data_IF_817734546703
#
_entry.id   IF_817734546703
#
_cell.length_a   1.000
_cell.length_b   1.000
_cell.length_c   1.000
_cell.angle_alpha   90.00
_cell.angle_beta   90.00
_cell.angle_gamma   90.00
#
_symmetry.space_group_name_H-M   'P 1'
#
loop_
_entity.id
_entity.type
_entity.pdbx_description
1 polymer ?
#
# COMPACT_ATOMS: atom_id res chain seq x y z
N UNK A 1 -14.37 -22.84 3.35
CA UNK A 1 -14.44 -22.61 2.25
C UNK A 1 -12.65 -22.25 2.14
N UNK A 2 -11.86 -23.01 0.96
CA UNK A 2 -10.31 -23.27 1.00
C UNK A 2 -9.77 -22.05 -0.46
N UNK A 3 -9.51 -21.11 -0.11
CA UNK A 3 -8.90 -19.86 -0.46
C UNK A 3 -7.53 -20.25 -1.08
N UNK A 4 -7.06 -20.31 -2.28
CA UNK A 4 -5.42 -19.72 -2.45
C UNK A 4 -5.37 -18.79 -3.08
N UNK A 5 -4.34 -17.94 -2.03
CA UNK A 5 -3.90 -16.86 -2.81
C UNK A 5 -2.21 -16.80 -3.48
N UNK A 6 -2.24 -15.92 -4.51
CA UNK A 6 -1.02 -15.51 -4.88
C UNK A 6 -0.30 -14.78 -4.78
N UNK A 7 0.64 -14.26 -4.46
CA UNK A 7 1.62 -13.32 -4.30
C UNK A 7 3.20 -13.24 -4.87
N UNK A 8 3.18 -13.00 -5.78
CA UNK A 8 4.69 -12.51 -6.54
C UNK A 8 5.08 -11.54 -5.80
N UNK A 9 5.18 -11.05 -4.64
CA UNK A 9 6.36 -10.33 -4.42
C UNK A 9 6.52 -10.85 -2.56
N UNK A 10 7.34 -10.20 -2.15
CA UNK A 10 7.84 -10.14 -0.61
C UNK A 10 6.54 -9.45 0.61
N UNK A 11 5.78 -10.40 0.89
CA UNK A 11 4.89 -10.24 2.21
C UNK A 11 4.86 -9.04 2.45
N UNK A 12 5.59 -9.02 3.15
CA UNK A 12 6.39 -7.78 4.59
C UNK A 12 6.15 -6.32 3.67
N UNK A 13 6.26 -6.26 2.56
CA UNK A 13 5.94 -5.42 2.10
C UNK A 13 4.66 -4.92 1.33
N UNK A 14 3.30 -5.37 1.13
CA UNK A 14 2.61 -5.24 0.83
C UNK A 14 1.42 -5.81 2.20
N UNK A 15 1.29 -4.51 3.25
CA UNK A 15 0.10 -4.77 4.28
C UNK A 15 -1.19 -5.08 3.79
N UNK A 16 -1.55 -4.74 2.40
CA UNK A 16 -3.11 -5.06 2.26
C UNK A 16 -3.40 -6.57 1.92
N UNK A 17 -2.29 -7.15 1.37
CA UNK A 17 -2.18 -8.68 1.36
C UNK A 17 -2.38 -9.72 2.94
N UNK A 18 -1.35 -8.80 3.53
CA UNK A 18 -1.35 -9.00 5.06
C UNK A 18 -3.13 -9.06 5.58
N UNK A 19 -3.89 -7.98 5.39
CA UNK A 19 -5.03 -7.74 5.87
C UNK A 19 -5.84 -8.43 5.03
N UNK A 20 -5.64 -8.95 3.87
CA UNK A 20 -6.79 -10.04 3.17
C UNK A 20 -6.49 -11.26 3.82
N UNK A 21 -5.44 -11.68 3.77
CA UNK A 21 -4.67 -13.42 4.67
C UNK A 21 -5.61 -13.15 5.91
N UNK A 22 -5.67 -11.83 7.24
CA UNK A 22 -6.02 -11.96 8.22
C UNK A 22 -7.87 -12.12 8.14
N UNK A 23 -8.51 -11.04 7.25
CA UNK A 23 -10.05 -11.01 7.01
C UNK A 23 -10.21 -12.81 6.52
N UNK A 24 -9.54 -13.28 5.89
CA UNK A 24 -9.71 -14.60 5.15
C UNK A 24 -10.02 -15.58 6.57
N UNK A 25 -9.19 -15.66 7.11
CA UNK A 25 -8.62 -16.41 8.21
C UNK A 25 -10.25 -16.05 9.32
N UNK A 26 -10.23 -14.72 9.06
CA UNK A 26 -11.05 -14.29 10.36
C UNK A 26 -12.95 -14.83 10.65
N UNK A 27 -13.13 -14.74 8.91
CA UNK A 27 -14.07 -15.51 8.17
C UNK A 27 -14.36 -16.58 8.22
N UNK A 28 -13.68 -17.51 8.87
CA UNK A 28 -13.29 -18.79 8.66
C UNK A 28 -12.64 -19.55 7.26
N UNK A 29 -12.30 -19.16 6.60
CA UNK A 29 -11.89 -19.53 5.24
C UNK A 29 -10.29 -20.63 5.70
N UNK A 30 -9.80 -21.51 5.05
CA UNK A 30 -8.82 -22.04 5.00
C UNK A 30 -7.49 -21.40 4.06
N UNK A 31 -6.79 -20.79 4.03
CA UNK A 31 -6.31 -20.02 3.22
C UNK A 31 -4.65 -20.72 3.41
N UNK A 32 -3.94 -21.22 1.99
CA UNK A 32 -3.15 -20.85 1.27
C UNK A 32 -2.35 -20.22 0.73
N UNK A 33 -1.22 -19.39 1.02
CA UNK A 33 -0.85 -18.66 0.50
C UNK A 33 0.88 -18.93 -0.41
N UNK A 34 1.07 -18.21 -1.57
CA UNK A 34 2.10 -18.50 -2.19
C UNK A 34 3.02 -17.22 -2.23
N UNK A 35 3.65 -16.93 -1.75
CA UNK A 35 4.80 -15.71 -1.81
C UNK A 35 6.22 -15.88 -1.30
N UNK A 36 6.51 -14.70 -1.41
CA UNK A 36 8.18 -14.83 -1.43
C UNK A 36 8.23 -14.20 0.28
N UNK A 37 8.84 -14.88 1.27
CA UNK A 37 8.90 -14.76 2.63
C UNK A 37 9.99 -14.43 3.28
N UNK A 38 11.01 -13.31 3.09
CA UNK A 38 12.36 -13.49 3.80
C UNK A 38 12.39 -13.16 5.26
N UNK A 39 11.24 -12.06 5.92
CA UNK A 39 11.10 -11.99 7.17
C UNK A 39 10.05 -12.82 8.35
N UNK A 40 10.11 -14.09 7.76
CA UNK A 40 9.26 -15.21 8.39
C UNK A 40 7.90 -14.73 8.59
N UNK A 41 6.83 -13.74 7.46
CA UNK A 41 5.62 -14.16 8.21
C UNK A 41 4.98 -15.70 8.82
N UNK A 42 5.58 -16.49 7.86
CA UNK A 42 4.85 -18.20 8.08
C UNK A 42 5.17 -17.77 9.57
N UNK A 43 5.65 -17.14 10.65
CA UNK A 43 6.06 -17.58 12.24
C UNK A 43 5.35 -16.88 12.86
N UNK A 44 4.86 -15.75 12.05
CA UNK A 44 3.40 -14.51 12.83
C UNK A 44 2.00 -15.57 12.55
N UNK A 45 1.81 -16.58 11.75
CA UNK A 45 0.85 -17.75 11.43
C UNK A 45 0.76 -19.18 11.87
N UNK A 46 1.82 -19.51 12.13
CA UNK A 46 2.61 -20.30 12.74
C UNK A 46 1.27 -21.55 13.52
N UNK A 47 0.59 -20.46 14.37
CA UNK A 47 -0.31 -21.59 15.33
C UNK A 47 -2.06 -21.30 15.00
N UNK A 48 -1.59 -21.11 13.58
CA UNK A 48 -3.47 -21.28 12.88
C UNK A 48 -3.38 -22.17 11.68
N UNK A 49 -3.99 -23.71 12.26
CA UNK A 49 -4.35 -24.71 11.51
C UNK A 49 -4.80 -24.51 9.32
N UNK A 50 -5.72 -23.57 9.87
CA UNK A 50 -6.20 -22.97 8.48
C UNK A 50 -5.17 -22.13 7.93
N UNK A 51 -3.99 -22.04 8.05
CA UNK A 51 -3.08 -20.92 7.08
C UNK A 51 -1.95 -22.14 6.95
N UNK A 52 -1.63 -21.91 5.71
CA UNK A 52 -0.33 -22.30 4.67
C UNK A 52 0.13 -21.79 4.27
N UNK A 53 1.50 -21.50 4.47
CA UNK A 53 2.19 -20.49 3.21
C UNK A 53 3.25 -21.57 2.70
N UNK A 54 3.38 -21.38 1.46
CA UNK A 54 4.39 -21.70 0.28
C UNK A 54 5.10 -20.69 -0.14
N UNK A 55 6.25 -21.05 0.39
CA UNK A 55 7.53 -19.44 0.27
C UNK A 55 7.61 -20.22 -1.42
N UNK A 56 7.85 -19.13 -2.06
CA UNK A 56 8.69 -18.51 -3.39
C UNK A 56 10.07 -18.97 -3.24
N UNK A 57 10.84 -19.97 -3.56
CA UNK A 57 11.96 -19.53 -3.02
C UNK A 57 13.28 -18.82 -4.19
N UNK A 58 14.15 -17.53 -3.94
CA UNK A 58 14.92 -17.01 -4.57
C UNK A 58 16.46 -17.87 -5.36
N UNK A 59 16.34 -18.02 -6.37
CA UNK A 59 17.82 -18.64 -7.01
C UNK A 59 18.67 -17.64 -6.48
N UNK A 60 19.96 -18.35 -5.94
CA UNK A 60 20.86 -17.62 -5.94
C UNK A 60 21.54 -17.22 -7.30
N UNK A 61 22.06 -15.81 -7.29
CA UNK A 61 22.66 -14.88 -8.47
C UNK A 61 23.88 -15.97 -8.78
N UNK A 62 23.78 -16.45 -10.07
CA UNK A 62 24.92 -17.00 -10.67
C UNK A 62 24.57 -16.22 -12.27
N UNK A 63 25.80 -15.72 -13.04
CA UNK A 63 25.65 -15.04 -14.24
C UNK A 63 24.32 -14.73 -14.84
N UNK A 64 24.46 -14.04 -16.02
CA UNK A 64 23.23 -13.45 -16.67
C UNK A 64 22.40 -14.80 -17.51
N UNK A 65 23.10 -15.45 -18.22
CA UNK A 65 22.54 -16.32 -18.94
C UNK A 65 21.73 -17.12 -17.85
N UNK A 66 22.58 -17.77 -17.16
CA UNK A 66 21.83 -18.47 -15.36
C UNK A 66 20.41 -18.15 -14.74
N UNK A 67 20.43 -16.61 -14.84
CA UNK A 67 19.54 -15.93 -13.91
C UNK A 67 18.69 -16.42 -15.27
N UNK A 68 18.94 -15.72 -16.39
CA UNK A 68 17.63 -15.73 -17.11
C UNK A 68 16.60 -17.43 -17.52
N UNK A 69 17.40 -18.41 -17.18
CA UNK A 69 16.65 -19.97 -16.88
C UNK A 69 16.73 -19.99 -15.29
N UNK A 70 16.89 -19.84 -14.97
CA UNK A 70 16.73 -19.89 -13.07
C UNK A 70 15.22 -18.93 -12.96
N UNK A 71 15.07 -17.65 -13.66
CA UNK A 71 13.46 -17.15 -13.87
C UNK A 71 12.32 -17.60 -14.41
N UNK A 72 12.95 -18.69 -15.64
CA UNK A 72 11.87 -19.65 -16.57
C UNK A 72 12.06 -20.53 -15.95
N UNK A 73 12.74 -21.32 -15.26
CA UNK A 73 12.21 -22.08 -14.21
C UNK A 73 11.47 -22.11 -12.92
N UNK A 74 11.66 -21.13 -12.09
CA UNK A 74 10.53 -20.78 -11.27
C UNK A 74 9.24 -20.39 -11.53
N UNK A 75 9.45 -19.50 -12.61
CA UNK A 75 7.99 -19.27 -13.35
C UNK A 75 7.46 -20.60 -13.49
N UNK A 76 7.97 -21.88 -14.55
CA UNK A 76 7.41 -23.03 -14.72
C UNK A 76 6.74 -23.79 -13.18
N UNK A 77 7.54 -23.76 -12.14
CA UNK A 77 7.46 -24.22 -10.58
C UNK A 77 6.12 -24.21 -9.74
N UNK A 78 6.22 -22.15 -10.25
CA UNK A 78 4.91 -21.50 -9.24
C UNK A 78 3.90 -21.99 -10.27
N UNK A 79 3.55 -21.82 -11.64
CA UNK A 79 2.73 -22.30 -12.39
C UNK A 79 2.03 -23.80 -11.85
N UNK A 80 3.04 -24.65 -12.12
CA UNK A 80 2.83 -26.24 -11.78
C UNK A 80 2.33 -26.00 -10.23
N UNK A 81 2.29 -25.28 -9.36
CA UNK A 81 2.27 -25.53 -8.16
C UNK A 81 0.77 -24.92 -8.57
N UNK A 82 0.89 -23.91 -8.86
CA UNK A 82 -0.73 -22.57 -8.42
C UNK A 82 -1.30 -23.86 -9.27
N UNK A 83 -1.71 -24.36 -10.32
CA UNK A 83 -2.38 -25.33 -11.43
C UNK A 83 -2.52 -26.51 -10.43
N UNK A 84 -1.81 -26.99 -9.96
CA UNK A 84 -2.25 -28.43 -8.96
C UNK A 84 -2.89 -27.83 -7.95
N UNK A 85 -2.93 -26.76 -7.23
CA UNK A 85 -3.76 -26.54 -5.55
C UNK A 85 -4.96 -25.97 -6.18
N UNK A 86 -5.37 -25.46 -8.05
CA UNK A 86 -6.47 -24.84 -8.19
C UNK A 86 -7.41 -25.68 -7.94
N UNK A 87 -6.54 -27.14 -7.98
CA UNK A 87 -7.98 -28.54 -8.42
C UNK A 87 -8.42 -28.55 -6.75
N UNK A 88 -7.99 -28.09 -6.44
CA UNK A 88 -8.38 -28.41 -4.37
C UNK A 88 -8.89 -27.18 -3.75
N UNK A 89 -8.72 -25.98 -4.12
CA UNK A 89 -9.15 -24.91 -3.55
C UNK A 89 -10.61 -24.60 -4.22
N UNK A 90 -11.19 -23.58 -3.67
CA UNK A 90 -12.68 -23.07 -4.27
C UNK A 90 -12.39 -22.32 -5.37
N UNK A 91 -11.44 -21.16 -4.74
CA UNK A 91 -11.31 -19.50 -5.05
C UNK A 91 -9.69 -19.58 -5.25
N UNK A 92 -9.52 -18.70 -6.43
CA UNK A 92 -8.06 -18.14 -6.70
C UNK A 92 -8.39 -16.76 -6.65
N UNK A 93 -7.32 -16.16 -5.38
CA UNK A 93 -6.85 -14.71 -5.24
C UNK A 93 -5.54 -14.31 -5.49
N UNK A 94 -5.50 -13.67 -7.23
CA UNK A 94 -4.38 -12.82 -7.32
C UNK A 94 -4.05 -11.79 -7.31
N UNK A 95 -3.22 -11.64 -6.27
CA UNK A 95 -3.07 -9.89 -6.10
C UNK A 95 -1.85 -9.47 -6.83
N UNK A 96 -1.84 -8.16 -7.22
CA UNK A 96 -0.75 -7.51 -8.29
C UNK A 96 -0.93 -8.20 -9.73
N UNK A 97 -0.75 -6.99 -10.67
CA UNK A 97 -0.65 -7.75 -12.13
C UNK A 97 0.37 -8.67 -12.69
N UNK A 98 1.82 -8.37 -12.05
CA UNK A 98 2.84 -9.63 -11.70
C UNK A 98 2.39 -10.93 -11.57
N UNK A 99 1.74 -11.31 -10.43
CA UNK A 99 0.87 -12.41 -10.38
C UNK A 99 0.31 -12.91 -11.39
N UNK A 100 -0.97 -12.45 -11.72
CA UNK A 100 -1.65 -12.68 -13.30
C UNK A 100 -0.79 -12.75 -14.63
N UNK A 101 0.31 -12.04 -14.74
CA UNK A 101 1.32 -12.24 -15.91
C UNK A 101 2.50 -13.66 -15.73
N UNK A 102 2.71 -13.96 -13.99
CA UNK A 102 3.28 -14.83 -13.68
C UNK A 102 2.52 -16.32 -14.15
N UNK A 103 1.40 -16.46 -13.55
CA UNK A 103 0.49 -17.47 -13.78
C UNK A 103 -0.09 -17.97 -15.50
N UNK A 104 -0.54 -16.60 -16.00
CA UNK A 104 -0.40 -16.61 -17.23
C UNK A 104 -1.79 -17.23 -17.81
N UNK A 105 -2.26 -17.93 -18.93
CA UNK A 105 -3.57 -18.36 -19.32
C UNK A 105 -4.32 -19.41 -18.92
N UNK A 106 -3.71 -20.32 -17.94
CA UNK A 106 -4.36 -21.12 -17.08
C UNK A 106 -5.28 -20.37 -15.88
N UNK A 107 -5.36 -19.15 -15.74
CA UNK A 107 -6.49 -18.35 -15.11
C UNK A 107 -7.75 -18.09 -15.97
N UNK A 108 -7.82 -18.08 -17.44
CA UNK A 108 -8.35 -17.70 -18.38
C UNK A 108 -9.51 -19.23 -18.19
N UNK A 109 -9.45 -20.41 -17.77
CA UNK A 109 -9.76 -21.53 -17.45
C UNK A 109 -10.11 -21.98 -16.31
N UNK A 110 -10.13 -20.58 -15.39
CA UNK A 110 -10.27 -21.40 -14.20
C UNK A 110 -11.75 -19.55 -13.55
N UNK A 111 -12.97 -20.35 -13.35
CA UNK A 111 -14.21 -19.49 -13.17
C UNK A 111 -14.43 -18.87 -11.99
N UNK A 112 -14.00 -19.50 -10.95
CA UNK A 112 -13.61 -18.96 -9.55
C UNK A 112 -12.36 -18.17 -9.38
N UNK A 113 -11.80 -16.85 -10.26
CA UNK A 113 -10.90 -16.34 -10.36
C UNK A 113 -11.34 -14.76 -9.35
N UNK A 114 -10.62 -14.30 -8.52
CA UNK A 114 -11.09 -13.05 -7.55
C UNK A 114 -9.14 -12.05 -8.46
N UNK A 115 -8.94 -11.01 -9.40
CA UNK A 115 -8.18 -10.26 -9.59
C UNK A 115 -7.84 -9.24 -8.82
N UNK A 116 -7.14 -9.18 -7.96
CA UNK A 116 -6.96 -7.72 -7.27
C UNK A 116 -5.56 -7.01 -7.56
N UNK A 117 -5.76 -5.49 -7.99
CA UNK A 117 -4.61 -4.52 -8.46
C UNK A 117 -4.50 -3.80 -7.42
N UNK A 118 -3.14 -3.83 -7.15
CA UNK A 118 -3.15 -2.53 -6.26
C UNK A 118 -2.39 -1.12 -7.15
N UNK A 119 -2.06 -0.92 -8.15
CA UNK A 119 -1.48 -0.01 -9.23
C UNK A 119 -2.66 -0.08 -10.44
N UNK A 120 -2.58 0.75 -10.51
CA UNK A 120 -3.62 0.97 -12.45
C UNK A 120 -2.25 0.73 -12.89
N UNK A 121 -2.74 -0.08 -14.01
CA UNK A 121 -1.38 -0.59 -14.77
C UNK A 121 -2.27 -0.82 -16.53
N UNK A 122 -2.29 -0.44 -17.31
CA UNK A 122 -2.36 -0.80 -18.76
C UNK A 122 -2.20 -2.47 -19.02
N UNK A 123 -1.14 -2.85 -19.22
CA UNK A 123 -0.75 -4.36 -19.66
C UNK A 123 0.73 -4.30 -19.04
N UNK A 124 1.27 -5.58 -18.43
CA UNK A 124 2.17 -5.76 -17.63
C UNK A 124 3.42 -6.79 -19.02
N UNK A 125 4.46 -6.30 -19.02
CA UNK A 125 5.46 -7.14 -19.98
C UNK A 125 6.44 -7.63 -19.08
N UNK A 126 6.15 -8.91 -19.87
CA UNK A 126 6.60 -10.26 -19.94
C UNK A 126 7.98 -10.18 -19.61
N UNK A 127 8.84 -9.58 -19.91
CA UNK A 127 10.32 -9.49 -19.64
C UNK A 127 10.98 -7.84 -19.17
N UNK A 128 11.33 -7.82 -17.90
CA UNK A 128 11.55 -6.60 -17.59
C UNK A 128 13.24 -6.59 -17.28
N UNK A 129 13.80 -6.45 -18.80
CA UNK A 129 15.04 -6.48 -19.13
C UNK A 129 15.65 -5.31 -19.42
N UNK A 130 16.56 -4.61 -18.89
CA UNK A 130 17.01 -3.47 -19.77
C UNK A 130 16.89 -3.09 -20.98
N UNK A 131 17.65 -4.27 -21.83
CA UNK A 131 17.53 -4.59 -23.37
C UNK A 131 16.42 -4.27 -23.93
N UNK A 132 15.61 -5.33 -23.58
CA UNK A 132 13.77 -5.69 -24.25
C UNK A 132 13.11 -3.81 -24.21
N UNK A 133 13.30 -3.19 -23.31
CA UNK A 133 13.00 -1.78 -22.93
C UNK A 133 13.75 -0.98 -23.82
N UNK A 134 14.94 -0.88 -24.29
CA UNK A 134 15.60 -0.05 -24.94
C UNK A 134 15.22 -0.69 -26.42
N UNK A 135 15.09 -1.77 -26.53
CA UNK A 135 14.69 -2.19 -28.01
C UNK A 135 13.19 -1.79 -28.24
N UNK A 136 12.36 -1.78 -27.61
CA UNK A 136 10.92 -1.49 -27.96
C UNK A 136 10.36 -2.82 -27.97
N UNK A 137 10.71 -4.03 -27.34
CA UNK A 137 10.36 -5.26 -27.64
C UNK A 137 9.13 -5.76 -26.36
N UNK A 138 9.71 -4.54 -25.18
CA UNK A 138 8.13 -4.91 -23.81
C UNK A 138 6.92 -3.91 -24.72
N UNK A 139 6.83 -3.81 -25.54
CA UNK A 139 5.26 -3.37 -25.87
C UNK A 139 4.76 -4.52 -27.05
N UNK A 140 5.63 -5.56 -27.57
CA UNK A 140 5.57 -6.91 -27.99
C UNK A 140 5.00 -7.65 -27.61
N UNK A 141 5.81 -8.33 -26.41
CA UNK A 141 5.81 -9.07 -25.35
C UNK A 141 5.05 -8.57 -23.85
N UNK A 142 3.92 -8.43 -24.03
CA UNK A 142 3.03 -8.12 -22.92
C UNK A 142 1.88 -9.23 -22.28
N UNK A 143 1.77 -8.80 -21.38
CA UNK A 143 0.52 -9.63 -20.91
C UNK A 143 -0.91 -8.47 -20.87
N UNK A 144 -1.75 -9.02 -21.61
CA UNK A 144 -3.06 -7.72 -21.92
C UNK A 144 -3.69 -8.25 -20.47
N UNK A 145 -3.60 -7.79 -19.53
CA UNK A 145 -4.55 -8.16 -18.40
C UNK A 145 -5.87 -8.05 -18.50
N UNK A 146 -6.81 -6.95 -19.49
CA UNK A 146 -7.99 -6.55 -20.03
C UNK A 146 -8.74 -8.10 -19.95
N UNK A 147 -8.04 -8.65 -20.89
CA UNK A 147 -8.44 -10.43 -21.13
C UNK A 147 -8.83 -11.50 -19.64
N UNK A 148 -7.86 -11.37 -18.56
CA UNK A 148 -7.88 -11.65 -17.57
C UNK A 148 -9.26 -10.80 -16.87
N UNK A 149 -9.00 -9.90 -16.34
CA UNK A 149 -10.04 -9.00 -15.68
C UNK A 149 -11.58 -9.20 -16.17
N UNK A 150 -11.78 -9.35 -17.59
CA UNK A 150 -13.25 -9.68 -17.96
C UNK A 150 -13.47 -11.30 -17.80
N UNK A 151 -12.87 -11.83 -17.58
CA UNK A 151 -12.64 -13.96 -17.21
C UNK A 151 -12.79 -13.50 -15.59
N UNK A 152 -11.93 -12.80 -15.21
CA UNK A 152 -12.20 -12.91 -13.37
C UNK A 152 -13.68 -12.74 -12.64
N UNK A 153 -13.89 -13.41 -12.00
CA UNK A 153 -15.31 -13.67 -10.96
C UNK A 153 -15.91 -11.68 -10.60
N UNK A 154 -14.31 -11.62 -10.35
CA UNK A 154 -14.45 -10.23 -9.17
C UNK A 154 -13.05 -9.30 -9.94
N UNK A 155 -12.92 -8.24 -10.06
CA UNK A 155 -11.89 -7.52 -10.47
C UNK A 155 -11.50 -6.49 -8.70
N UNK A 156 -10.67 -6.35 -7.96
CA UNK A 156 -10.44 -5.63 -6.65
C UNK A 156 -9.33 -4.93 -7.14
N UNK A 157 -9.75 -3.68 -6.34
CA UNK A 157 -8.94 -2.25 -6.89
C UNK A 157 -9.03 -1.35 -5.06
N UNK A 158 -7.99 -0.94 -4.58
CA UNK A 158 -8.08 -0.05 -3.13
C UNK A 158 -8.80 1.06 -3.93
N UNK A 159 -9.21 1.52 -4.43
CA UNK A 159 -9.63 3.10 -4.47
C UNK A 159 -11.06 3.15 -6.26
N UNK A 160 -11.84 4.58 -5.25
CA UNK A 160 -12.80 4.05 -6.02
C UNK A 160 -12.80 4.47 -7.25
N UNK A 161 -12.17 5.70 -7.79
CA UNK A 161 -12.00 6.12 -9.21
C UNK A 161 -10.99 5.65 -9.72
N UNK A 162 -9.97 4.41 -9.67
CA UNK A 162 -9.45 3.37 -9.84
C UNK A 162 -11.07 2.46 -10.62
N UNK A 163 -11.41 2.75 -9.75
CA UNK A 163 -12.86 1.45 -10.34
C UNK A 163 -13.13 1.38 -11.61
N UNK A 164 -13.60 3.08 -12.04
CA UNK A 164 -14.11 3.59 -13.03
C UNK A 164 -12.98 3.60 -14.06
N UNK A 165 -12.02 3.76 -13.68
CA UNK A 165 -10.64 4.01 -14.83
C UNK A 165 -10.70 2.71 -15.46
N UNK A 166 -10.18 1.53 -14.25
CA UNK A 166 -10.21 -0.10 -15.11
C UNK A 166 -11.60 -0.38 -15.58
N UNK A 167 -12.92 0.11 -15.26
CA UNK A 167 -13.87 -0.08 -15.56
C UNK A 167 -14.38 0.52 -17.19
N UNK A 168 -13.48 1.19 -17.42
CA UNK A 168 -13.58 2.35 -18.89
C UNK A 168 -12.72 1.49 -19.73
N UNK A 169 -11.45 1.42 -19.21
CA UNK A 169 -10.28 1.43 -19.96
C UNK A 169 -10.37 -0.51 -19.93
N UNK A 170 -10.95 -1.25 -19.77
CA UNK A 170 -10.51 -3.21 -19.55
C UNK A 170 -12.32 -2.93 -20.35
N UNK A 171 -13.20 -2.26 -20.70
CA UNK A 171 -14.85 -3.15 -21.16
C UNK A 171 -15.47 -3.40 -20.39
N UNK A 172 -14.93 -3.66 -18.66
CA UNK A 172 -15.67 -4.26 -17.95
C UNK A 172 -17.03 -3.94 -17.91
N UNK A 173 -18.26 -4.94 -17.68
CA UNK A 173 -19.67 -5.03 -17.30
C UNK A 173 -19.79 -4.42 -15.96
N UNK A 174 -18.83 -4.86 -14.73
CA UNK A 174 -19.73 -4.57 -13.65
C UNK A 174 -18.45 -3.60 -13.23
N UNK A 175 -18.75 -3.21 -12.09
CA UNK A 175 -17.70 -2.31 -11.46
C UNK A 175 -16.54 -2.99 -10.53
N UNK A 176 -15.40 -2.78 -10.71
CA UNK A 176 -14.53 -3.28 -9.92
C UNK A 176 -14.65 -2.89 -8.41
N UNK A 177 -14.61 -4.15 -7.82
CA UNK A 177 -14.83 -3.97 -6.08
C UNK A 177 -13.65 -3.10 -5.68
N UNK A 178 -14.41 -2.19 -4.75
CA UNK A 178 -12.97 -1.45 -4.36
C UNK A 178 -12.98 -2.16 -2.49
N UNK A 179 -11.41 -2.69 -2.21
CA UNK A 179 -11.10 -2.88 -1.03
C UNK A 179 -9.96 -1.92 -0.58
N UNK A 180 -10.20 -0.80 0.67
CA UNK A 180 -9.36 -0.19 0.60
C UNK A 180 -8.43 -0.67 1.23
N UNK A 181 -7.03 -0.10 1.03
CA UNK A 181 -5.60 -0.50 1.83
C UNK A 181 -5.48 -0.39 3.10
N UNK A 182 -6.67 -0.25 4.00
CA UNK A 182 -6.45 -0.25 5.18
C UNK A 182 -6.31 -1.68 5.86
N UNK A 183 -5.14 -1.27 7.30
CA UNK A 183 -5.03 -2.26 8.01
C UNK A 183 -6.60 -3.27 8.96
N UNK A 184 -6.11 -4.32 8.75
CA UNK A 184 -6.83 -4.76 9.55
C UNK A 184 -7.00 -4.99 10.74
N UNK A 185 -5.75 -5.78 11.07
CA UNK A 185 -5.41 -6.46 12.48
C UNK A 185 -4.08 -5.44 12.60
N UNK A 186 -4.01 -5.01 13.87
CA UNK A 186 -2.75 -4.09 14.46
C UNK A 186 -2.26 -4.28 15.74
N UNK A 187 -1.69 -5.03 16.03
CA UNK A 187 -1.07 -5.69 17.50
C UNK A 187 0.21 -4.86 17.98
N UNK A 188 -0.03 -3.56 18.50
CA UNK A 188 1.02 -3.07 18.76
C UNK A 188 1.73 -3.15 20.60
N UNK A 189 1.63 -4.81 20.75
CA UNK A 189 1.56 -4.99 22.18
C UNK A 189 3.15 -5.31 21.94
N UNK A 190 3.77 -5.53 22.93
CA UNK A 190 5.00 -5.60 23.03
C UNK A 190 6.40 -5.08 22.18
N UNK A 191 5.92 -3.66 22.21
CA UNK A 191 6.85 -3.34 21.62
C UNK A 191 8.91 -3.34 21.45
N UNK A 192 9.59 -3.31 21.32
CA UNK A 192 11.23 -3.46 21.60
C UNK A 192 11.83 -2.20 22.42
N UNK A 193 12.42 -2.06 23.58
CA UNK A 193 12.91 -0.80 23.76
C UNK A 193 13.09 0.08 23.09
N UNK A 194 13.45 0.11 22.21
CA UNK A 194 14.49 1.51 21.16
C UNK A 194 13.25 1.95 20.79
N UNK A 195 12.21 1.35 20.48
CA UNK A 195 11.06 2.08 20.08
C UNK A 195 10.42 3.35 21.14
N UNK A 196 10.77 2.37 22.22
CA UNK A 196 9.58 2.89 23.76
C UNK A 196 10.70 4.39 23.63
N UNK A 197 11.95 4.07 23.74
CA UNK A 197 12.72 5.07 24.09
C UNK A 197 12.23 6.41 22.93
N UNK A 198 12.63 5.88 21.96
CA UNK A 198 12.42 7.26 21.09
C UNK A 198 10.98 7.75 20.93
N UNK A 199 10.28 7.22 21.57
CA UNK A 199 8.50 7.63 21.90
C UNK A 199 8.51 8.21 22.70
N UNK A 200 9.52 7.98 24.00
CA UNK A 200 9.68 9.02 25.78
C UNK A 200 10.06 10.34 24.65
N UNK A 201 11.24 9.92 24.12
CA UNK A 201 12.45 11.40 23.76
C UNK A 201 11.23 12.39 22.59
N UNK A 202 10.50 11.85 21.84
CA UNK A 202 9.85 12.47 21.30
C UNK A 202 8.21 13.21 21.89
N UNK A 203 7.85 12.47 23.16
CA UNK A 203 7.11 13.71 24.12
C UNK A 203 7.75 14.05 24.82
N UNK A 204 9.00 14.28 25.40
CA UNK A 204 10.04 14.67 26.11
C UNK A 204 10.24 15.94 25.71
N UNK A 205 10.34 15.91 24.50
CA UNK A 205 10.57 17.38 23.18
C UNK A 205 9.03 18.37 23.21
N UNK A 206 8.67 18.43 23.86
CA UNK A 206 7.19 19.05 24.50
C UNK A 206 6.80 20.44 22.92
N UNK A 207 6.71 19.12 21.55
CA UNK A 207 6.71 20.11 20.69
C UNK A 207 5.43 19.54 19.73
N UNK A 208 4.63 20.09 19.26
CA UNK A 208 3.38 19.44 18.59
C UNK A 208 3.84 18.72 16.94
N UNK A 209 3.83 17.60 16.44
CA UNK A 209 4.80 17.09 15.63
C UNK A 209 4.01 17.00 14.00
N UNK A 210 4.82 17.47 13.36
CA UNK A 210 4.08 17.14 11.97
C UNK A 210 4.46 16.06 11.58
N UNK A 211 4.50 14.97 11.53
CA UNK A 211 4.24 13.71 11.14
C UNK A 211 4.43 13.58 9.22
N UNK A 212 5.51 13.05 8.48
CA UNK A 212 5.95 12.47 7.66
C UNK A 212 6.24 11.03 7.76
N UNK A 213 5.97 10.61 7.46
CA UNK A 213 6.07 8.78 8.08
C UNK A 213 6.33 8.17 5.87
N UNK A 214 7.23 7.43 5.83
CA UNK A 214 7.35 6.75 4.75
C UNK A 214 8.24 7.06 3.94
N UNK A 215 8.82 6.15 2.60
CA UNK A 215 9.50 6.91 0.97
C UNK A 215 9.91 8.09 1.08
N UNK A 216 11.17 8.31 1.42
CA UNK A 216 12.00 10.09 0.93
C UNK A 216 12.17 9.40 -0.27
N UNK A 217 11.26 10.66 -1.65
CA UNK A 217 11.56 10.59 -2.51
C UNK A 217 10.99 12.30 -2.76
N UNK A 218 12.18 12.44 -4.15
CA UNK A 218 12.21 14.08 -4.87
C UNK A 218 10.73 14.24 -4.89
N UNK A 219 9.84 13.61 -5.31
CA UNK A 219 8.24 14.14 -5.73
C UNK A 219 7.58 13.99 -4.37
N UNK A 220 8.18 13.76 -3.01
CA UNK A 220 7.21 13.96 -2.20
C UNK A 220 7.41 15.52 -1.18
N UNK A 221 8.09 16.33 -2.15
CA UNK A 221 8.41 18.01 -1.62
C UNK A 221 8.29 18.19 -0.49
N UNK A 222 9.40 17.38 0.11
CA UNK A 222 8.93 17.60 1.65
C UNK A 222 9.66 19.18 2.08
N UNK A 223 10.57 19.58 1.65
CA UNK A 223 11.08 20.46 1.52
C UNK A 223 10.19 22.03 1.96
N UNK A 224 9.33 21.86 1.19
CA UNK A 224 7.88 23.36 1.72
C UNK A 224 7.57 23.03 3.03
N UNK A 225 7.65 21.50 3.31
CA UNK A 225 6.93 21.40 4.64
C UNK A 225 8.03 21.67 5.96
N UNK A 226 9.32 21.68 5.86
CA UNK A 226 10.45 21.92 6.80
C UNK A 226 10.05 23.72 6.58
N UNK A 227 10.17 24.38 5.95
CA UNK A 227 9.84 25.54 6.03
C UNK A 227 8.52 26.26 6.28
N UNK A 228 7.93 25.55 5.95
CA UNK A 228 6.40 25.81 6.64
C UNK A 228 5.99 25.85 8.23
N UNK A 229 7.10 24.78 8.90
CA UNK A 229 6.98 24.45 9.92
C UNK A 229 8.03 24.76 10.80
N UNK A 230 9.18 25.08 10.29
CA UNK A 230 9.82 26.28 11.22
C UNK A 230 9.50 28.11 11.18
N UNK A 231 8.04 28.33 10.07
CA UNK A 231 7.62 29.83 10.29
C UNK A 231 6.77 29.41 11.25
N UNK A 232 6.26 28.51 11.51
CA UNK A 232 4.67 28.69 12.65
C UNK A 232 6.01 28.66 14.16
N UNK A 233 7.05 28.37 14.51
CA UNK A 233 7.91 28.79 15.55
C UNK A 233 7.59 27.02 16.60
N UNK A 234 8.60 28.02 17.53
CA UNK A 234 9.28 26.61 18.62
C UNK A 234 8.23 25.48 19.05
N UNK A 235 6.89 25.71 19.31
CA UNK A 235 6.08 25.01 19.21
C UNK A 235 5.75 23.92 18.57
N UNK A 236 6.62 23.93 16.81
CA UNK A 236 6.55 22.64 16.10
C UNK A 236 7.14 21.79 15.69
N UNK A 237 7.23 21.11 15.67
CA UNK A 237 9.14 20.38 14.62
C UNK A 237 8.32 19.38 13.72
N UNK A 238 8.99 19.73 12.59
CA UNK A 238 8.91 18.77 11.31
C UNK A 238 9.02 17.22 11.46
N UNK A 239 8.61 16.30 11.81
CA UNK A 239 9.45 15.25 12.04
C UNK A 239 9.13 14.20 11.07
N UNK A 240 10.25 13.25 10.63
CA UNK A 240 10.05 12.83 9.65
C UNK A 240 10.64 11.11 9.91
N UNK A 241 10.18 10.18 9.61
CA UNK A 241 9.93 8.76 9.68
C UNK A 241 10.10 7.67 8.28
N UNK A 242 11.26 7.09 8.46
CA UNK A 242 11.86 6.16 7.79
C UNK A 242 13.13 5.69 6.90
N UNK A 243 13.44 5.17 5.80
CA UNK A 243 14.87 4.55 5.71
C UNK A 243 15.90 5.64 5.62
N UNK A 244 17.08 5.82 5.87
CA UNK A 244 18.43 6.37 5.24
C UNK A 244 18.98 6.37 4.10
N UNK A 245 18.00 7.73 3.87
CA UNK A 245 18.38 7.41 1.99
C UNK A 245 19.31 9.12 2.07
N UNK A 246 19.43 9.18 0.54
CA UNK A 246 20.43 10.48 0.76
C UNK A 246 19.37 11.46 0.49
N UNK A 247 18.14 11.10 -0.43
CA UNK A 247 17.38 12.48 -0.30
C UNK A 247 16.79 12.97 1.50
N UNK A 248 17.23 11.73 2.47
CA UNK A 248 16.72 12.17 3.77
C UNK A 248 17.96 12.98 4.19
N UNK A 249 18.99 12.68 3.81
CA UNK A 249 20.08 13.35 4.73
C UNK A 249 20.74 15.03 3.95
N UNK A 250 20.33 15.11 2.46
CA UNK A 250 20.19 16.13 1.90
C UNK A 250 18.83 17.54 2.51
N UNK A 251 17.64 16.27 3.32
CA UNK A 251 16.60 17.32 3.60
C UNK A 251 17.03 17.87 5.02
N UNK A 252 17.70 17.31 5.56
CA UNK A 252 18.23 17.39 7.34
C UNK A 252 19.57 18.27 7.01
N UNK A 253 20.15 17.80 6.48
CA UNK A 253 21.41 19.01 5.99
C UNK A 253 20.97 19.96 5.94
N UNK A 254 20.22 20.43 5.35
CA UNK A 254 19.35 21.99 4.68
C UNK A 254 18.49 22.60 6.06
N UNK A 255 17.66 21.61 6.71
CA UNK A 255 16.80 21.97 7.56
C UNK A 255 17.48 21.20 9.13
N UNK A 256 18.28 21.60 9.56
CA UNK A 256 19.16 20.67 10.93
C UNK A 256 17.78 20.43 12.09
N UNK A 257 16.62 21.31 12.17
CA UNK A 257 15.59 21.46 13.05
C UNK A 257 14.99 20.41 12.94
N UNK A 258 15.04 19.45 11.76
CA UNK A 258 14.36 18.15 11.74
C UNK A 258 14.47 17.15 12.34
N UNK A 259 13.73 16.59 13.17
CA UNK A 259 13.81 15.38 13.27
C UNK A 259 13.08 14.60 12.68
N UNK A 260 14.67 13.49 12.68
CA UNK A 260 14.59 12.47 12.09
C UNK A 260 14.37 10.97 12.87
N UNK A 261 13.40 10.43 12.53
CA UNK A 261 13.02 8.54 13.42
C UNK A 261 13.01 7.78 12.25
N UNK A 262 14.54 6.99 12.64
CA UNK A 262 15.02 5.42 11.52
C UNK A 262 13.30 5.02 11.61
N UNK A 263 13.37 4.05 10.18
CA UNK A 263 12.77 3.04 10.14
C UNK A 263 12.19 2.15 11.40
N UNK A 264 11.12 2.28 11.43
CA UNK A 264 10.34 0.93 12.47
C UNK A 264 9.50 0.47 11.57
N UNK A 265 10.17 -1.08 11.97
CA UNK A 265 8.97 -2.02 11.40
C UNK A 265 7.89 -2.14 12.00
N UNK A 266 6.79 -1.87 11.20
CA UNK A 266 5.15 -2.06 11.44
C UNK A 266 4.88 -3.50 11.93
N UNK A 267 4.20 -3.26 12.73
CA UNK A 267 3.30 -2.21 13.11
C UNK A 267 3.68 -1.09 14.17
N UNK A 268 4.75 -1.08 14.62
CA UNK A 268 5.16 -0.09 16.18
C UNK A 268 5.38 1.45 15.63
N UNK A 269 5.57 1.38 14.44
CA UNK A 269 5.93 2.66 13.56
C UNK A 269 4.64 3.40 13.96
N UNK A 270 3.32 2.67 14.24
CA UNK A 270 2.04 3.38 14.62
C UNK A 270 2.22 4.01 15.78
N UNK A 271 3.17 3.39 16.59
CA UNK A 271 3.40 4.49 18.17
C UNK A 271 4.24 5.55 18.78
N UNK A 272 4.76 6.06 16.99
CA UNK A 272 5.09 7.60 16.99
C UNK A 272 3.83 8.28 16.23
N UNK A 273 3.27 7.40 15.09
CA UNK A 273 1.89 8.26 14.95
C UNK A 273 0.82 8.73 15.53
N UNK A 274 0.71 7.73 16.54
CA UNK A 274 -0.13 8.37 18.28
C UNK A 274 0.33 9.35 19.21
N UNK A 275 1.34 9.75 19.15
CA UNK A 275 1.95 10.96 19.71
C UNK A 275 2.26 12.41 18.79
N UNK A 276 1.54 11.98 17.42
CA UNK A 276 2.28 12.72 16.35
C UNK A 276 0.64 14.40 16.48
N UNK A 277 1.09 15.55 16.36
CA UNK A 277 -0.33 16.08 16.33
C UNK A 277 -0.85 16.53 14.87
N UNK A 278 0.27 16.20 13.46
CA UNK A 278 -0.58 15.77 12.30
C UNK A 278 0.01 15.49 10.88
N UNK A 279 -0.68 14.35 10.64
CA UNK A 279 -0.21 13.61 9.47
C UNK A 279 0.40 14.29 8.33
N UNK A 280 0.96 13.89 7.44
CA UNK A 280 1.58 14.80 6.28
C UNK A 280 1.16 13.55 5.08
N UNK A 281 0.54 13.74 3.97
CA UNK A 281 0.03 12.83 2.78
C UNK A 281 0.21 14.09 1.79
N UNK A 282 1.26 13.56 1.12
CA UNK A 282 1.80 14.24 -0.39
C UNK A 282 2.32 13.36 -1.27
N UNK A 283 1.81 13.74 -2.48
CA UNK A 283 2.20 13.11 -3.86
C UNK A 283 1.81 13.78 -4.79
N UNK A 284 3.10 13.73 -5.66
CA UNK A 284 3.25 14.57 -6.79
C UNK A 284 3.60 14.00 -8.20
N UNK A 285 2.68 13.87 -9.53
CA UNK A 285 3.10 13.28 -10.29
C UNK A 285 4.02 13.28 -10.91
N UNK A 286 5.11 12.62 -10.96
CA UNK A 286 6.45 12.40 -11.70
C UNK A 286 6.58 11.38 -12.56
N UNK A 287 5.98 10.39 -12.65
CA UNK A 287 6.09 9.53 -13.81
C UNK A 287 5.75 9.72 -15.46
N UNK A 288 6.22 9.27 -16.00
CA UNK A 288 6.11 9.57 -17.59
C UNK A 288 4.96 9.19 -18.04
N UNK A 289 4.59 7.90 -18.00
CA UNK A 289 3.68 6.94 -18.61
C UNK A 289 1.91 7.57 -17.99
N UNK A 290 1.07 7.28 -18.33
CA UNK A 290 -0.13 7.90 -18.13
C UNK A 290 -0.60 7.23 -16.85
N UNK A 291 -0.54 5.73 -16.76
CA UNK A 291 -0.84 4.81 -15.22
C UNK A 291 0.09 5.34 -14.10
N UNK A 292 1.36 5.69 -14.41
CA UNK A 292 1.86 6.34 -13.45
C UNK A 292 1.12 7.64 -12.58
N UNK A 293 1.13 8.66 -13.68
CA UNK A 293 0.46 9.89 -13.22
C UNK A 293 -1.33 9.57 -12.68
N UNK A 294 -1.20 8.83 -13.24
CA UNK A 294 -3.41 8.72 -12.58
C UNK A 294 -3.00 7.90 -11.27
N UNK A 295 -2.27 6.55 -10.90
CA UNK A 295 -2.01 5.95 -9.51
C UNK A 295 -1.54 7.62 -8.16
N UNK A 296 -0.98 8.47 -8.77
CA UNK A 296 -0.74 9.52 -7.90
C UNK A 296 -1.79 10.38 -7.48
N UNK A 297 -2.66 11.08 -8.89
CA UNK A 297 -3.80 11.34 -8.49
C UNK A 297 -4.83 11.23 -8.19
N UNK A 298 -5.17 9.45 -8.12
CA UNK A 298 -5.91 8.50 -7.53
C UNK A 298 -5.13 7.64 -6.25
N UNK A 299 -4.49 8.20 -5.88
CA UNK A 299 -3.58 7.60 -4.67
C UNK A 299 -4.40 6.53 -3.21
N UNK A 300 -4.21 5.70 -3.16
CA UNK A 300 -4.51 4.83 -2.15
C UNK A 300 -3.82 4.41 -1.52
N UNK A 301 -3.42 5.34 -0.59
CA UNK A 301 -2.32 5.50 0.83
C UNK A 301 -2.44 4.49 1.90
N UNK A 302 -1.66 3.67 2.22
CA UNK A 302 -2.33 2.91 3.45
C UNK A 302 -2.20 4.31 4.83
N UNK A 303 -1.49 5.15 4.32
CA UNK A 303 -1.12 6.20 5.49
C UNK A 303 -1.99 6.98 5.97
N UNK A 304 -3.42 6.99 5.13
CA UNK A 304 -4.34 7.59 5.72
C UNK A 304 -5.35 7.16 6.59
N UNK A 305 -5.22 5.86 6.70
CA UNK A 305 -5.99 4.56 7.68
C UNK A 305 -4.94 4.66 8.63
N UNK A 306 -3.71 4.83 8.89
CA UNK A 306 -2.95 4.54 9.56
C UNK A 306 -2.87 5.91 10.89
N UNK A 307 -2.83 7.39 10.00
CA UNK A 307 -3.05 8.20 10.72
C UNK A 307 -4.67 8.48 11.06
N UNK A 308 -5.69 7.96 10.83
CA UNK A 308 -7.29 8.16 11.05
C UNK A 308 -7.31 6.86 12.04
N UNK A 309 -6.57 5.84 11.96
CA UNK A 309 -6.88 4.80 13.49
C UNK A 309 -6.24 5.38 14.82
N UNK A 310 -5.03 6.26 14.54
CA UNK A 310 -4.30 7.30 15.50
C UNK A 310 -5.23 8.24 15.88
N UNK A 311 -6.72 8.70 15.12
CA UNK A 311 -7.10 9.93 15.50
C UNK A 311 -6.51 11.10 15.22
N UNK A 312 -5.43 10.82 14.27
CA UNK A 312 -4.44 11.88 13.47
C UNK A 312 -5.08 13.22 13.00
N UNK A 313 -5.56 14.40 12.52
CA UNK A 313 -5.99 14.98 11.72
C UNK A 313 -5.06 15.30 10.59
N UNK A 314 -4.62 15.28 9.15
CA UNK A 314 -3.63 14.68 8.06
C UNK A 314 -3.85 16.46 7.32
N UNK A 315 -2.87 16.99 6.83
CA UNK A 315 -2.69 17.74 5.71
C UNK A 315 -2.72 17.15 4.33
N UNK A 316 -2.73 17.31 3.39
CA UNK A 316 -2.35 16.95 1.96
C UNK A 316 -2.29 17.48 0.66
N UNK A 317 -2.21 17.81 -0.24
CA UNK A 317 -2.19 18.09 -1.46
C UNK A 317 -3.19 17.45 -2.23
N UNK A 318 -3.94 18.77 -2.60
CA UNK A 318 -5.47 18.62 -3.47
C UNK A 318 -5.54 17.81 -4.49
N UNK A 319 -5.82 16.72 -4.20
CA UNK A 319 -6.02 15.72 -5.30
C UNK A 319 -6.88 14.69 -5.32
N UNK A 320 -7.95 14.38 -6.23
CA UNK A 320 -9.41 13.49 -6.21
C UNK A 320 -9.00 11.86 -4.90
N UNK A 321 -7.74 11.59 -5.22
CA UNK A 321 -7.48 10.56 -4.34
C UNK A 321 -6.99 11.11 -2.52
N UNK A 322 -6.92 12.02 -2.58
CA UNK A 322 -7.04 12.87 -0.63
C UNK A 322 -8.53 13.44 -0.54
N UNK A 323 -8.51 14.54 -1.83
CA UNK A 323 -9.80 15.68 -1.46
C UNK A 323 -11.15 15.02 -1.09
N UNK A 324 -11.05 13.29 -1.56
CA UNK A 324 -12.25 13.05 -1.52
C UNK A 324 -12.64 12.26 -0.26
N UNK A 325 -11.88 12.10 0.58
CA UNK A 325 -12.10 11.40 2.09
C UNK A 325 -12.09 12.94 2.85
N UNK A 326 -11.23 13.56 2.67
CA UNK A 326 -11.08 14.89 3.32
C UNK A 326 -12.28 15.94 3.45
N UNK A 327 -13.13 16.19 1.84
CA UNK A 327 -14.01 16.64 1.81
C UNK A 327 -14.90 15.95 2.77
N UNK A 328 -15.36 14.75 2.38
CA UNK A 328 -16.40 13.56 2.79
C UNK A 328 -16.59 13.99 4.88
N UNK A 329 -15.04 13.01 5.09
CA UNK A 329 -15.39 12.50 6.26
C UNK A 329 -14.67 14.08 7.47
N UNK A 330 -14.21 15.14 6.63
CA UNK A 330 -13.29 16.76 7.85
C UNK A 330 -12.30 16.17 8.34
N UNK A 331 -12.01 15.08 7.31
CA UNK A 331 -10.54 14.61 8.21
C UNK A 331 -9.04 15.25 8.30
N UNK A 332 -9.09 16.40 8.12
CA UNK A 332 -7.82 17.47 7.39
C UNK A 332 -8.62 18.47 6.76
N UNK A 333 -6.85 19.13 5.80
CA UNK A 333 -7.48 19.90 5.33
C UNK A 333 -6.46 19.56 4.03
N UNK A 334 -6.81 19.86 2.68
CA UNK A 334 -5.66 19.88 1.27
C UNK A 334 -5.54 21.06 1.00
N UNK A 335 -4.12 21.28 0.81
CA UNK A 335 -3.64 22.57 0.21
C UNK A 335 -3.87 22.71 -1.51
N UNK A 336 -4.01 23.91 -1.86
CA UNK A 336 -3.91 23.98 -3.32
C UNK A 336 -2.79 24.11 -3.76
N UNK A 337 -1.84 24.71 -3.22
CA UNK A 337 -0.49 25.46 -4.15
C UNK A 337 0.18 24.54 -3.38
N UNK A 338 1.46 24.07 -3.24
CA UNK A 338 2.87 23.69 -3.44
C UNK A 338 3.51 25.00 -2.42
N UNK A 339 3.14 25.05 -1.19
CA UNK A 339 3.62 26.81 -1.09
C UNK A 339 4.09 27.01 0.69
N UNK A 340 4.88 27.19 1.30
CA UNK A 340 5.34 26.95 2.78
C UNK A 340 3.77 28.12 3.66
N UNK A 341 4.07 28.78 3.13
CA UNK A 341 2.64 30.37 3.85
C UNK A 341 1.02 29.57 3.59
N UNK A 342 0.71 28.27 2.58
CA UNK A 342 -0.17 28.43 2.41
C UNK A 342 -0.17 26.43 2.93
N UNK A 343 0.59 25.91 3.11
CA UNK A 343 0.69 24.72 4.25
C UNK A 343 0.69 24.94 5.77
N UNK A 344 1.42 26.13 6.02
CA UNK A 344 1.48 26.77 7.06
C UNK A 344 0.38 27.32 8.10
N UNK A 345 -0.18 28.07 7.04
CA UNK A 345 -2.17 28.61 7.27
C UNK A 345 -2.68 27.43 7.30
N UNK A 346 -2.70 26.14 6.59
CA UNK A 346 -3.77 25.00 6.73
C UNK A 346 -3.20 24.31 7.93
N UNK A 347 -2.01 24.06 8.23
CA UNK A 347 -1.61 23.40 10.04
C UNK A 347 -2.36 24.27 10.81
N UNK A 348 -2.31 25.73 10.79
CA UNK A 348 -3.33 26.19 11.58
C UNK A 348 -4.95 26.47 11.91
N UNK A 349 -5.37 26.15 10.55
CA UNK A 349 -6.75 25.97 10.48
C UNK A 349 -6.63 23.85 11.10
N UNK A 350 -6.03 23.14 10.91
CA UNK A 350 -6.67 22.28 11.36
C UNK A 350 -6.28 22.56 13.16
N UNK A 351 -5.58 23.00 13.30
CA UNK A 351 -5.10 23.19 14.82
C UNK A 351 -6.54 23.96 15.64
N UNK A 352 -7.22 24.55 15.11
CA UNK A 352 -8.31 25.29 15.27
C UNK A 352 -9.43 24.51 15.73
N UNK A 353 -9.64 23.52 14.78
CA UNK A 353 -10.87 22.58 14.97
C UNK A 353 -10.21 20.93 15.28
N UNK A 354 -9.03 20.80 15.46
CA UNK A 354 -8.28 19.71 16.17
C UNK A 354 -9.22 18.15 16.65
N UNK A 355 -9.85 19.05 17.95
CA UNK A 355 -10.84 17.64 18.35
C UNK A 355 -11.78 17.33 17.38
N UNK A 356 -12.39 17.98 16.40
CA UNK A 356 -13.29 18.16 15.66
C UNK A 356 -12.85 16.50 14.48
N UNK A 357 -11.91 17.30 14.07
CA UNK A 357 -10.83 16.67 12.99
C UNK A 357 -10.71 15.27 13.58
N UNK A 358 -10.23 15.25 14.62
CA UNK A 358 -9.41 13.96 15.61
C UNK A 358 -10.88 12.82 15.60
N UNK A 359 -11.87 12.86 15.92
CA UNK A 359 -13.22 12.44 16.20
C UNK A 359 -13.86 11.91 14.35
N UNK A 360 -13.34 12.74 13.80
CA UNK A 360 -14.00 12.60 11.78
C UNK A 360 -12.80 11.49 11.42
N UNK A 361 -11.58 11.41 12.17
CA UNK A 361 -10.45 10.80 11.59
C UNK A 361 -10.93 9.23 12.34
N UNK A 362 -11.59 9.04 13.30
CA UNK A 362 -11.39 7.78 14.41
C UNK A 362 -12.83 7.37 13.56
N UNK A 363 -14.32 8.15 12.95
CA UNK A 363 -15.07 7.76 12.37
C UNK A 363 -15.11 6.97 11.24
N UNK A 364 -13.88 8.00 10.13
CA UNK A 364 -13.43 7.08 8.76
C UNK A 364 -13.09 6.50 8.62
N UNK A 365 -12.40 5.93 9.98
CA UNK A 365 -11.83 4.48 10.06
C UNK A 365 -12.65 3.37 10.59
N UNK A 366 -13.28 3.76 11.09
CA UNK A 366 -14.23 2.99 11.96
C UNK A 366 -15.55 2.37 10.82
N UNK A 367 -16.04 3.48 9.86
CA UNK A 367 -16.91 3.40 8.65
C UNK A 367 -16.64 2.57 7.56
N UNK A 368 -15.29 2.15 7.77
CA UNK A 368 -15.26 1.00 6.71
C UNK A 368 -14.96 -0.51 6.99
N UNK A 369 -15.75 -1.42 6.66
CA UNK A 369 -15.73 -2.73 7.35
C UNK A 369 -15.58 -3.31 6.00
N UNK A 370 -13.90 -3.80 6.37
CA UNK A 370 -13.51 -4.28 5.45
C UNK A 370 -13.20 -5.94 5.27
N UNK A 371 -14.11 -6.66 6.67
CA UNK A 371 -14.65 -7.50 6.79
C UNK A 371 -16.00 -8.37 5.82
N UNK A 372 -16.96 -6.75 5.71
CA UNK A 372 -18.32 -7.43 5.57
C UNK A 372 -17.92 -6.79 3.87
N UNK A 373 -16.90 -5.94 3.39
CA UNK A 373 -16.45 -6.15 2.05
C UNK A 373 -15.94 -7.62 1.27
N UNK A 374 -14.81 -8.02 2.12
CA UNK A 374 -14.26 -8.85 1.74
C UNK A 374 -15.71 -10.09 1.48
N UNK A 375 -16.36 -10.58 2.82
CA UNK A 375 -17.69 -11.46 3.10
C UNK A 375 -18.64 -11.32 1.41
N UNK A 376 -18.81 -9.94 1.53
CA UNK A 376 -19.93 -9.43 0.11
C UNK A 376 -19.15 -10.40 -1.18
N UNK A 377 -17.87 -9.99 -1.64
CA UNK A 377 -17.48 -10.27 -2.30
C UNK A 377 -16.85 -12.02 -2.31
N UNK A 378 -16.97 -13.07 -1.54
CA UNK A 378 -17.27 -14.07 -1.46
C UNK A 378 -18.50 -15.01 -1.46
N UNK A 379 -19.66 -13.99 -1.36
CA UNK A 379 -21.18 -14.47 -0.63
C UNK A 379 -21.33 -14.53 -2.32
N UNK A 380 -21.28 -13.66 -2.71
CA UNK A 380 -21.70 -13.66 -4.66
C UNK A 380 -20.90 -14.33 -5.45
N UNK A 381 -19.83 -14.92 -4.45
CA UNK A 381 -19.06 -16.07 -5.28
C UNK A 381 -19.49 -17.43 -4.81
N UNK A 382 -20.29 -17.67 -4.32
CA UNK A 382 -21.27 -18.97 -3.77
C UNK A 382 -22.26 -18.64 -4.84
#
# INVERSE_FOLDING_TARGET
>A
MKILIVHNKEINYYPPVKSLVDILLDIGASVTLITYDKFSYRKEKELNSDFKLIKIEDFKKKGKIQRLLNVFLLKRKIRQCVFHLMKTHDLIWTTTDNTVSLIGRGLLNYENHIMQLMELVEDTPLLYYKVVYQLKLNKLFKTHLDKYARHAKYVVVPEFNRAHIIKAMWGLERLPVVLPNKPYYLNLSNPNTEVLRIVENLRNCGKKLILYQGVFLKERKLEEFAQAVNSLGDEYAFCIMGSDTQERKQLCEKYPEIIYVPFITPPFHLLITQIAFIGVLTYFPTADDLAGKLNVVYCAPNKIYQYAYSGLPMIGNNIPGLSGPFEKYHIGKCFEKLDSVVIAEAIKEIEKDYEKMKLSCEKFYNDIDMKAIVRDVLNYSI
#
